data_IF_878197255536
#
_entry.id   IF_878197255536
#
_cell.length_a   1.000
_cell.length_b   1.000
_cell.length_c   1.000
_cell.angle_alpha   90.00
_cell.angle_beta   90.00
_cell.angle_gamma   90.00
#
_symmetry.space_group_name_H-M   'P 1'
#
loop_
_entity.id
_entity.type
_entity.pdbx_description
1 polymer ?
#
# COMPACT_ATOMS: atom_id res chain seq x y z
N UNK A 1 5.94 8.72 -11.60
CA UNK A 1 6.23 10.09 -11.42
C UNK A 1 7.06 10.88 -12.46
N UNK A 2 6.33 11.66 -12.85
CA UNK A 2 6.91 12.59 -13.63
C UNK A 2 8.09 13.58 -13.42
N UNK A 3 8.96 14.36 -14.24
CA UNK A 3 9.60 14.94 -14.33
C UNK A 3 9.80 16.23 -13.77
N UNK A 4 8.19 16.59 -13.67
CA UNK A 4 7.65 17.92 -12.69
C UNK A 4 7.48 17.70 -11.03
N UNK A 5 7.91 15.86 -11.00
CA UNK A 5 7.60 15.62 -9.41
C UNK A 5 5.68 14.99 -9.74
N UNK A 6 5.30 15.21 -10.35
CA UNK A 6 3.67 14.94 -9.89
C UNK A 6 3.64 13.53 -10.60
N UNK A 7 2.27 12.80 -10.10
CA UNK A 7 2.17 11.49 -10.79
C UNK A 7 1.02 10.77 -10.26
N UNK A 8 1.19 9.64 -10.77
CA UNK A 8 -0.35 8.80 -10.46
C UNK A 8 -0.03 7.10 -9.41
N UNK A 9 -0.75 7.31 -8.08
CA UNK A 9 -0.54 6.41 -6.78
C UNK A 9 -1.60 5.34 -7.59
N UNK A 10 -1.23 4.01 -7.38
CA UNK A 10 -2.50 3.23 -7.62
C UNK A 10 -1.74 2.08 -6.52
N UNK A 11 -2.98 1.83 -5.27
CA UNK A 11 -2.69 0.88 -4.52
C UNK A 11 -4.38 -0.11 -4.96
N UNK A 12 -3.59 -1.63 -4.64
CA UNK A 12 -4.76 -2.89 -4.98
C UNK A 12 -4.33 -3.71 -3.61
N UNK A 13 -5.41 -3.93 -3.19
CA UNK A 13 -6.09 -5.06 -2.17
C UNK A 13 -6.76 -6.32 -3.13
N UNK A 14 -6.32 -7.14 -3.28
CA UNK A 14 -6.47 -8.36 -3.82
C UNK A 14 -6.60 -9.48 -2.83
N UNK A 15 -7.75 -9.83 -2.18
CA UNK A 15 -8.05 -11.18 -1.55
C UNK A 15 -9.08 -11.82 -2.26
N UNK A 16 -8.79 -12.70 -3.60
CA UNK A 16 -9.53 -13.44 -4.36
C UNK A 16 -8.97 -14.93 -3.93
N UNK A 17 -7.81 -15.05 -3.55
CA UNK A 17 -7.82 -16.12 -2.94
C UNK A 17 -8.45 -17.09 -1.78
N UNK A 18 -8.95 -15.46 -0.97
CA UNK A 18 -9.60 -15.53 0.69
C UNK A 18 -11.38 -15.97 0.19
N UNK A 19 -11.24 -15.47 -0.99
CA UNK A 19 -13.03 -15.20 -1.73
C UNK A 19 -13.90 -16.11 -1.06
N UNK A 20 -14.06 -17.24 -1.35
CA UNK A 20 -14.79 -18.31 -0.16
C UNK A 20 -15.02 -18.14 1.04
N UNK A 21 -13.43 -18.37 1.96
CA UNK A 21 -13.52 -17.92 3.70
C UNK A 21 -13.98 -15.98 3.32
N UNK A 22 -14.27 -15.25 2.91
CA UNK A 22 -14.53 -13.90 3.55
C UNK A 22 -15.92 -13.94 3.02
N UNK A 23 -16.51 -14.37 2.03
CA UNK A 23 -18.15 -14.46 1.96
C UNK A 23 -19.14 -15.32 2.66
N UNK A 24 -18.06 -16.80 3.39
CA UNK A 24 -18.67 -17.30 4.80
C UNK A 24 -18.94 -16.01 5.85
N UNK A 25 -17.82 -15.67 6.16
CA UNK A 25 -17.65 -14.56 7.27
C UNK A 25 -18.47 -13.57 7.39
N UNK A 26 -18.80 -12.41 5.83
CA UNK A 26 -19.58 -11.64 5.70
C UNK A 26 -21.38 -12.20 5.80
N UNK A 27 -21.22 -13.67 5.97
CA UNK A 27 -22.76 -14.32 6.35
C UNK A 27 -22.90 -14.17 7.81
N UNK A 28 -21.47 -13.83 8.56
CA UNK A 28 -21.89 -13.60 9.95
C UNK A 28 -21.82 -12.52 10.71
N UNK A 29 -22.98 -12.79 11.99
CA UNK A 29 -23.19 -11.42 12.61
C UNK A 29 -21.71 -10.98 13.15
N UNK A 30 -20.96 -12.05 13.88
CA UNK A 30 -19.90 -11.54 14.50
C UNK A 30 -18.69 -12.94 14.98
N UNK A 31 -17.58 -12.53 14.68
CA UNK A 31 -16.34 -14.04 14.30
C UNK A 31 -15.35 -13.33 15.58
N UNK A 32 -15.18 -14.11 16.79
CA UNK A 32 -14.63 -14.25 18.16
C UNK A 32 -14.74 -12.69 18.98
N UNK A 33 -16.02 -12.28 19.08
CA UNK A 33 -16.64 -11.45 19.46
C UNK A 33 -16.51 -9.76 19.08
N UNK A 34 -16.27 -10.07 17.78
CA UNK A 34 -15.87 -8.57 17.44
C UNK A 34 -17.47 -8.67 15.81
N UNK A 35 -18.11 -7.57 15.60
CA UNK A 35 -19.00 -7.58 14.90
C UNK A 35 -18.86 -7.92 13.32
N UNK A 36 -19.17 -8.57 12.31
CA UNK A 36 -18.12 -8.56 10.83
C UNK A 36 -19.10 -7.43 10.38
N UNK A 37 -18.34 -6.58 10.08
CA UNK A 37 -19.21 -5.26 9.26
C UNK A 37 -19.67 -5.42 7.56
N UNK A 38 -21.16 -5.28 7.39
CA UNK A 38 -21.65 -5.26 6.24
C UNK A 38 -20.86 -4.65 5.29
N UNK A 39 -21.44 -4.71 3.85
CA UNK A 39 -20.95 -4.41 2.68
C UNK A 39 -21.16 -2.78 2.73
N UNK A 40 -22.31 -2.39 3.01
CA UNK A 40 -22.41 -0.98 3.41
C UNK A 40 -21.95 -0.24 4.01
N UNK A 41 -21.30 -0.67 5.22
CA UNK A 41 -20.32 0.15 6.16
C UNK A 41 -18.78 -0.32 6.06
N UNK A 42 -18.37 -0.84 5.37
CA UNK A 42 -17.38 -1.02 4.56
C UNK A 42 -17.35 0.03 3.00
N UNK A 43 -18.23 0.13 2.28
CA UNK A 43 -18.39 1.10 1.27
C UNK A 43 -18.58 2.44 1.72
N UNK A 44 -19.04 2.87 3.01
CA UNK A 44 -18.94 4.40 3.74
C UNK A 44 -17.83 4.34 3.96
N UNK A 45 -16.85 3.59 4.70
CA UNK A 45 -15.49 3.81 4.27
C UNK A 45 -14.36 3.72 3.96
N UNK A 46 -14.92 3.20 2.80
CA UNK A 46 -13.99 3.84 1.60
C UNK A 46 -14.50 4.84 0.93
N UNK A 47 -15.45 5.36 0.86
CA UNK A 47 -16.19 6.61 0.49
C UNK A 47 -15.82 7.82 1.36
N UNK A 48 -15.05 7.23 2.96
CA UNK A 48 -14.67 8.38 3.51
C UNK A 48 -13.28 8.78 3.43
N UNK A 49 -12.94 7.36 3.23
CA UNK A 49 -11.49 7.52 2.46
C UNK A 49 -11.35 8.40 1.16
N UNK A 50 -11.75 8.29 0.15
CA UNK A 50 -11.91 8.63 -0.78
C UNK A 50 -11.99 10.35 -0.88
N UNK A 51 -12.95 11.03 -0.03
CA UNK A 51 -13.14 12.06 0.00
C UNK A 51 -12.49 12.82 1.18
N UNK A 52 -11.68 12.00 1.84
CA UNK A 52 -10.96 12.79 2.68
C UNK A 52 -9.35 12.84 2.16
N UNK A 53 -8.78 11.80 1.04
CA UNK A 53 -7.85 11.86 0.49
C UNK A 53 -7.83 13.49 -0.79
N UNK A 54 -8.91 13.59 -1.43
CA UNK A 54 -9.58 14.59 -2.62
C UNK A 54 -9.42 15.61 -1.58
N UNK A 55 -9.69 16.03 -0.21
CA UNK A 55 -9.33 17.05 0.25
C UNK A 55 -8.01 17.60 0.66
N UNK A 56 -6.89 16.40 0.87
CA UNK A 56 -5.69 16.77 0.96
C UNK A 56 -5.15 18.06 -0.31
N UNK A 57 -4.35 18.73 0.23
CA UNK A 57 -3.49 19.68 -0.99
C UNK A 57 -2.41 18.83 -1.41
N UNK A 58 -2.33 19.03 -2.64
CA UNK A 58 -1.47 18.47 -3.58
C UNK A 58 -2.46 16.99 -4.29
N UNK A 59 -3.18 16.60 -3.75
CA UNK A 59 -4.12 15.31 -4.45
C UNK A 59 -5.16 15.85 -4.94
N UNK A 60 -5.56 15.05 -6.34
CA UNK A 60 -6.75 14.73 -6.79
C UNK A 60 -7.02 13.44 -7.65
N UNK A 61 -7.88 13.74 -8.11
CA UNK A 61 -8.76 12.57 -9.31
C UNK A 61 -8.76 11.32 -8.14
N UNK A 62 -9.30 11.13 -6.89
CA UNK A 62 -9.20 10.07 -6.06
C UNK A 62 -10.24 9.01 -6.56
N UNK A 63 -10.44 7.56 -7.03
CA UNK A 63 -10.97 6.70 -7.50
C UNK A 63 -10.86 5.44 -6.64
N UNK A 64 -11.90 5.11 -6.44
CA UNK A 64 -12.24 3.91 -5.63
C UNK A 64 -12.81 2.64 -6.52
N UNK A 65 -12.17 1.74 -6.36
CA UNK A 65 -13.04 0.55 -7.14
C UNK A 65 -13.15 -0.73 -6.46
N UNK A 66 -14.22 -0.96 -5.80
CA UNK A 66 -14.93 -2.20 -5.38
C UNK A 66 -15.21 -3.30 -6.35
N UNK A 67 -14.53 -4.33 -5.80
CA UNK A 67 -14.90 -5.73 -6.63
C UNK A 67 -15.50 -6.85 -5.64
N UNK A 68 -16.88 -7.02 -4.89
CA UNK A 68 -17.37 -7.25 -4.42
C UNK A 68 -17.02 -8.82 -4.77
N UNK A 69 -17.47 -9.02 -5.96
CA UNK A 69 -17.17 -10.65 -6.47
C UNK A 69 -16.00 -11.14 -6.25
N UNK A 70 -15.12 -10.55 -6.06
CA UNK A 70 -13.24 -11.01 -6.65
C UNK A 70 -12.81 -11.13 -5.61
N UNK A 71 -13.73 -10.14 -4.39
CA UNK A 71 -12.78 -9.02 -2.90
C UNK A 71 -11.41 -8.70 -3.96
N UNK A 72 -11.40 -7.71 -4.68
CA UNK A 72 -10.41 -6.93 -5.17
C UNK A 72 -10.78 -5.44 -5.22
N UNK A 73 -10.16 -4.77 -4.44
CA UNK A 73 -10.39 -3.38 -4.09
C UNK A 73 -9.33 -2.46 -4.43
N UNK A 74 -9.71 -1.24 -5.27
CA UNK A 74 -8.38 -0.52 -5.95
C UNK A 74 -8.52 1.21 -5.19
N UNK A 75 -7.31 1.93 -4.85
CA UNK A 75 -7.34 3.68 -4.68
C UNK A 75 -6.18 3.59 -5.47
N UNK A 76 -6.75 4.74 -6.63
CA UNK A 76 -5.99 5.29 -7.16
C UNK A 76 -6.10 7.01 -7.24
N UNK A 77 -5.16 8.08 -7.33
CA UNK A 77 -5.00 8.97 -7.17
C UNK A 77 -3.84 10.18 -7.60
N UNK A 78 -4.08 10.82 -8.56
CA UNK A 78 -3.18 11.90 -8.62
C UNK A 78 -2.45 12.54 -7.74
N UNK A 79 -1.31 13.06 -7.88
CA UNK A 79 -0.68 13.93 -6.81
C UNK A 79 0.44 14.90 -7.55
N UNK A 80 0.57 16.46 -7.10
CA UNK A 80 1.44 17.40 -7.65
C UNK A 80 2.62 16.60 -7.65
N UNK A 81 3.12 16.24 -6.31
CA UNK A 81 4.22 15.38 -5.74
C UNK A 81 4.37 14.64 -4.68
N UNK A 82 5.50 13.70 -4.33
CA UNK A 82 5.32 12.82 -3.58
C UNK A 82 5.54 13.10 -2.11
N UNK A 83 5.85 14.35 -1.79
CA UNK A 83 5.09 14.69 -0.70
C UNK A 83 3.65 14.65 -0.38
N UNK A 84 3.21 15.13 -1.12
CA UNK A 84 1.74 15.07 -0.88
C UNK A 84 0.94 13.70 -0.65
N UNK A 85 1.89 13.00 -1.37
CA UNK A 85 1.60 11.41 -0.36
C UNK A 85 1.72 11.09 0.67
N UNK A 86 2.49 11.30 0.42
CA UNK A 86 3.26 11.11 2.38
C UNK A 86 2.16 11.87 3.19
N UNK A 87 2.07 12.96 3.11
CA UNK A 87 0.53 13.75 3.53
C UNK A 87 -0.69 13.21 3.61
N UNK A 88 -0.85 12.40 2.51
CA UNK A 88 -2.06 11.51 2.42
C UNK A 88 -2.29 10.87 3.10
N UNK A 89 -0.86 9.45 3.22
CA UNK A 89 -0.67 8.59 4.03
C UNK A 89 -0.68 8.98 5.49
N UNK A 90 -0.07 10.16 6.04
CA UNK A 90 -0.03 10.36 7.29
C UNK A 90 -1.29 10.77 7.94
N UNK A 91 -2.51 11.74 7.14
CA UNK A 91 -3.68 12.09 7.32
C UNK A 91 -5.00 11.68 7.52
N UNK A 92 -4.37 10.02 6.76
CA UNK A 92 -5.23 8.84 6.94
C UNK A 92 -5.36 7.51 8.26
N UNK A 93 -3.88 7.65 8.06
CA UNK A 93 -3.67 6.88 9.11
C UNK A 93 -3.53 7.76 10.79
N UNK A 94 -3.60 8.86 10.62
CA UNK A 94 -3.82 9.96 12.14
C UNK A 94 -5.18 9.94 12.82
N UNK A 95 -6.03 8.58 11.93
CA UNK A 95 -7.64 9.09 12.40
C UNK A 95 -7.42 7.89 13.07
N UNK A 96 -6.74 6.67 13.20
CA UNK A 96 -6.24 5.81 14.21
C UNK A 96 -5.38 5.66 15.13
N UNK A 97 -5.73 5.10 16.25
CA UNK A 97 -4.48 5.37 17.26
C UNK A 97 -3.21 4.32 16.86
N UNK A 98 -3.65 3.13 16.87
CA UNK A 98 -2.80 1.74 16.08
C UNK A 98 -2.21 2.19 14.90
N UNK A 99 -2.74 2.86 14.01
CA UNK A 99 -2.19 3.39 12.42
C UNK A 99 -0.98 4.52 12.66
N UNK A 100 -1.57 5.60 13.46
CA UNK A 100 -0.98 6.80 13.49
C UNK A 100 0.43 6.18 14.79
N UNK A 101 0.61 4.87 15.11
CA UNK A 101 1.78 4.57 15.70
C UNK A 101 2.77 3.78 14.97
N UNK A 102 1.70 3.10 13.70
CA UNK A 102 2.54 2.79 12.47
C UNK A 102 3.26 3.95 11.43
N UNK A 103 2.86 4.72 11.68
CA UNK A 103 3.12 5.60 10.47
C UNK A 103 4.77 6.09 10.40
N UNK A 104 5.05 5.84 9.26
CA UNK A 104 7.06 6.38 8.94
C UNK A 104 6.50 7.31 7.47
N UNK A 105 7.55 7.69 6.91
CA UNK A 105 7.50 8.98 5.59
C UNK A 105 7.70 7.79 4.51
N UNK A 106 6.79 7.22 3.82
CA UNK A 106 7.50 5.97 2.74
C UNK A 106 8.71 6.69 1.77
N UNK A 107 8.30 7.87 0.95
CA UNK A 107 8.91 8.38 -0.41
C UNK A 107 9.44 9.69 -0.15
N UNK A 108 11.15 9.72 -0.41
CA UNK A 108 11.66 11.00 -0.69
C UNK A 108 11.88 10.91 -2.13
N UNK A 109 12.27 12.47 -2.32
CA UNK A 109 12.43 12.63 -4.27
C UNK A 109 13.16 14.00 -3.65
N UNK A 110 14.09 14.24 -4.64
CA UNK A 110 15.03 15.39 -4.54
C UNK A 110 16.32 14.98 -5.69
N UNK A 111 15.99 16.03 -6.55
CA UNK A 111 17.40 16.32 -7.88
C UNK A 111 17.11 15.07 -8.92
N UNK A 112 18.04 13.86 -8.62
CA UNK A 112 18.20 12.99 -9.33
C UNK A 112 17.77 11.86 -8.82
N UNK A 113 17.55 12.04 -7.33
CA UNK A 113 16.95 10.77 -6.49
C UNK A 113 15.77 10.73 -6.16
N UNK A 114 15.26 9.23 -6.27
CA UNK A 114 14.27 8.91 -5.23
C UNK A 114 14.35 8.09 -4.77
N UNK A 115 13.73 7.94 -3.23
CA UNK A 115 13.82 7.02 -2.21
C UNK A 115 12.70 6.63 -1.64
N UNK A 116 12.42 5.17 -1.71
CA UNK A 116 11.69 4.61 -0.88
C UNK A 116 12.04 4.30 0.53
N UNK A 117 11.50 4.94 1.39
CA UNK A 117 12.38 4.27 3.22
C UNK A 117 11.32 2.65 3.45
N UNK A 118 12.03 2.24 4.20
CA UNK A 118 11.21 1.11 4.78
C UNK A 118 11.80 1.53 6.22
N UNK A 119 10.82 1.19 7.38
CA UNK A 119 10.92 1.36 8.25
C UNK A 119 10.27 -0.41 8.87
N UNK A 120 11.45 -1.34 9.51
CA UNK A 120 10.40 -2.56 9.92
C UNK A 120 9.58 -1.85 11.39
N UNK A 121 8.12 -2.66 11.06
CA UNK A 121 7.00 -2.44 12.16
C UNK A 121 7.23 -3.76 12.55
N UNK A 122 6.74 -3.40 13.98
CA UNK A 122 6.09 -4.72 14.96
C UNK A 122 4.87 -4.95 14.73
N UNK A 123 4.63 -6.27 14.27
CA UNK A 123 3.41 -6.79 14.28
C UNK A 123 3.23 -8.05 15.38
N UNK A 124 3.84 -8.02 16.25
CA UNK A 124 3.56 -9.02 17.45
C UNK A 124 2.20 -8.92 17.58
N UNK A 125 1.41 -7.15 17.77
CA UNK A 125 -0.13 -7.01 18.23
C UNK A 125 -1.00 -7.86 17.53
N UNK A 126 -0.64 -7.97 15.99
CA UNK A 126 -1.71 -8.69 15.10
C UNK A 126 -1.47 -10.17 14.27
N UNK A 127 0.23 -10.58 14.81
CA UNK A 127 -0.09 -11.97 15.29
C UNK A 127 -0.89 -12.58 16.14
N UNK A 128 -1.26 -12.11 17.47
CA UNK A 128 -2.06 -12.46 18.46
C UNK A 128 -3.75 -12.70 17.92
N UNK A 129 -3.80 -12.51 16.56
CA UNK A 129 -5.00 -12.11 15.76
C UNK A 129 -5.66 -13.61 15.41
N UNK A 130 -4.84 -13.94 14.98
CA UNK A 130 -5.19 -15.38 14.37
C UNK A 130 -4.03 -16.04 14.92
N UNK A 131 -4.00 -17.67 15.61
CA UNK A 131 -3.51 -18.98 15.88
C UNK A 131 -2.05 -19.42 14.87
N UNK A 132 -3.18 -19.15 13.72
CA UNK A 132 -2.37 -19.39 12.25
C UNK A 132 -1.78 -18.44 11.01
N UNK A 133 -1.99 -16.81 12.30
CA UNK A 133 -0.99 -16.18 11.07
C UNK A 133 -0.31 -16.29 10.39
N UNK A 134 0.57 -17.23 10.52
CA UNK A 134 1.65 -17.57 9.17
C UNK A 134 0.99 -18.19 8.30
N UNK A 135 -0.16 -19.00 8.41
CA UNK A 135 -0.85 -20.06 7.56
C UNK A 135 -1.62 -18.77 6.34
N UNK A 136 -2.27 -17.73 7.30
CA UNK A 136 -2.47 -16.89 6.82
C UNK A 136 -2.30 -16.14 5.10
N UNK A 137 -1.17 -16.09 5.54
CA UNK A 137 0.00 -14.56 5.01
C UNK A 137 0.63 -16.04 4.13
N UNK A 138 0.71 -17.22 4.32
CA UNK A 138 1.79 -18.08 3.33
C UNK A 138 1.81 -18.05 2.09
N UNK A 139 0.30 -17.19 1.42
CA UNK A 139 0.70 -17.57 0.04
C UNK A 139 0.66 -16.02 -0.89
N UNK A 140 0.73 -14.71 0.70
CA UNK A 140 0.60 -13.55 0.39
C UNK A 140 1.64 -13.52 -0.16
N UNK A 141 1.77 -12.14 -1.19
CA UNK A 141 2.82 -11.47 -2.35
C UNK A 141 2.53 -9.86 -2.24
N UNK A 142 3.84 -8.89 -1.41
CA UNK A 142 3.89 -7.63 -2.06
C UNK A 142 4.53 -7.30 -3.54
N UNK A 143 3.82 -6.27 -4.13
CA UNK A 143 4.29 -6.04 -5.17
C UNK A 143 4.78 -4.03 -5.29
N UNK A 144 5.81 -3.69 -5.59
CA UNK A 144 5.53 -2.43 -5.80
C UNK A 144 6.25 -1.92 -6.86
N UNK A 145 5.59 -1.69 -8.10
CA UNK A 145 6.40 -0.45 -9.16
C UNK A 145 6.03 0.66 -8.95
N UNK A 146 7.48 1.32 -9.27
CA UNK A 146 8.25 2.79 -9.14
C UNK A 146 8.30 2.88 -10.91
N UNK A 147 7.70 3.76 -11.62
CA UNK A 147 7.58 4.40 -13.16
C UNK A 147 8.41 5.76 -13.00
N UNK A 148 9.31 6.36 -14.13
CA UNK A 148 9.75 7.75 -13.71
C UNK A 148 9.44 7.89 -15.35
N UNK A 149 9.66 9.30 -15.56
CA UNK A 149 9.82 9.64 -16.84
C UNK A 149 11.19 9.33 -17.29
N UNK A 150 12.50 10.13 -15.89
CA UNK A 150 13.80 9.77 -16.37
C UNK A 150 14.31 8.33 -16.47
N UNK A 151 15.09 7.80 -17.32
CA UNK A 151 15.67 6.88 -17.04
C UNK A 151 16.50 6.71 -15.92
N UNK A 152 16.85 5.30 -15.18
CA UNK A 152 17.06 4.48 -14.05
C UNK A 152 18.47 4.56 -14.10
N UNK A 153 19.64 5.18 -13.86
CA UNK A 153 20.85 4.81 -13.76
C UNK A 153 21.08 3.83 -13.05
N UNK A 154 20.43 3.85 -11.70
CA UNK A 154 21.66 3.06 -10.62
C UNK A 154 20.19 2.58 -9.21
N UNK A 155 20.80 1.95 -8.28
CA UNK A 155 19.81 1.85 -7.37
C UNK A 155 20.79 0.96 -6.20
N UNK A 156 20.18 1.01 -4.97
CA UNK A 156 21.36 0.05 -4.05
C UNK A 156 19.95 -0.96 -3.22
N UNK A 157 19.34 -1.26 -3.66
CA UNK A 157 18.44 -2.68 -3.41
C UNK A 157 18.62 -3.17 -4.52
N UNK A 158 19.27 -4.60 -4.63
CA UNK A 158 19.80 -5.34 -6.16
C UNK A 158 18.22 -6.62 -6.32
N UNK A 159 17.26 -6.72 -5.26
CA UNK A 159 16.17 -7.04 -5.35
C UNK A 159 15.09 -6.46 -6.12
N UNK A 160 15.33 -5.14 -6.22
CA UNK A 160 14.86 -4.67 -7.54
C UNK A 160 14.95 -4.79 -8.53
N UNK A 161 14.22 -4.86 -9.68
CA UNK A 161 14.47 -5.13 -10.96
C UNK A 161 14.69 -4.25 -11.87
N UNK A 162 15.00 -3.51 -12.40
CA UNK A 162 15.18 -2.62 -13.61
C UNK A 162 14.50 -3.24 -14.63
N UNK A 163 13.30 -2.26 -15.22
CA UNK A 163 13.05 -2.71 -16.45
C UNK A 163 13.65 -2.43 -17.97
N UNK A 164 13.47 -3.19 -18.91
CA UNK A 164 14.50 -3.16 -19.95
C UNK A 164 14.78 -1.98 -20.60
N UNK A 165 13.67 -1.23 -20.49
CA UNK A 165 14.07 0.20 -21.14
C UNK A 165 14.26 1.22 -19.69
N UNK A 166 14.51 0.62 -18.88
CA UNK A 166 14.97 1.68 -17.49
C UNK A 166 13.85 2.84 -16.84
N UNK A 167 12.54 2.26 -17.34
CA UNK A 167 11.70 3.94 -17.14
C UNK A 167 11.01 3.14 -15.47
N UNK A 168 11.52 1.87 -15.45
CA UNK A 168 10.75 1.53 -13.66
C UNK A 168 11.71 0.36 -13.16
N UNK A 169 11.18 0.53 -12.01
CA UNK A 169 11.98 -0.55 -11.35
C UNK A 169 10.64 -1.48 -10.53
N UNK A 170 11.02 -2.68 -9.75
CA UNK A 170 9.60 -3.20 -9.64
C UNK A 170 10.64 -4.22 -8.21
N UNK A 171 9.98 -4.10 -7.08
CA UNK A 171 9.94 -5.64 -5.92
C UNK A 171 8.99 -6.31 -6.09
N UNK A 172 9.36 -7.41 -5.72
CA UNK A 172 8.24 -8.72 -5.12
C UNK A 172 9.05 -9.49 -4.12
N UNK A 173 8.01 -9.89 -3.35
CA UNK A 173 8.31 -10.69 -2.00
C UNK A 173 7.38 -11.10 -1.49
N UNK A 174 7.37 -12.36 -0.96
CA UNK A 174 6.52 -12.79 0.24
C UNK A 174 5.81 -11.79 0.75
N UNK A 175 5.03 -11.35 1.54
CA UNK A 175 4.58 -10.91 2.69
C UNK A 175 4.91 -10.51 3.90
N UNK A 176 5.29 -12.33 4.37
CA UNK A 176 6.02 -13.01 5.17
C UNK A 176 7.73 -12.58 5.35
N UNK A 177 8.38 -12.23 4.00
CA UNK A 177 9.32 -11.59 4.27
C UNK A 177 10.00 -10.43 4.40
N UNK A 178 8.70 -9.41 4.75
CA UNK A 178 9.12 -8.15 4.56
C UNK A 178 8.48 -8.43 5.90
N UNK A 179 7.84 -9.16 6.89
CA UNK A 179 7.56 -9.56 8.78
C UNK A 179 8.40 -10.20 9.38
N UNK A 180 9.38 -10.75 8.71
CA UNK A 180 10.36 -11.95 9.27
C UNK A 180 11.31 -10.93 8.88
N UNK A 181 11.51 -9.80 8.61
CA UNK A 181 12.94 -8.91 8.01
C UNK A 181 13.99 -9.81 7.50
N UNK A 182 13.62 -10.39 6.52
CA UNK A 182 13.89 -11.33 5.17
C UNK A 182 14.02 -10.43 3.89
N UNK A 183 13.15 -9.44 3.71
CA UNK A 183 13.02 -8.65 2.34
C UNK A 183 12.87 -7.27 3.16
N UNK A 184 13.63 -5.78 2.48
CA UNK A 184 13.29 -4.52 2.80
C UNK A 184 12.96 -3.87 1.46
N UNK A 185 12.20 -3.21 1.19
CA UNK A 185 11.60 -2.44 0.60
C UNK A 185 12.22 -0.98 0.11
N UNK A 186 13.62 -1.01 1.32
CA UNK A 186 14.39 -0.05 1.55
C UNK A 186 15.26 0.27 0.15
N UNK A 187 15.28 1.19 -0.98
CA UNK A 187 15.62 1.57 -2.13
C UNK A 187 15.69 3.04 -2.42
N UNK A 188 17.54 3.62 -2.93
CA UNK A 188 17.49 5.12 -3.72
C UNK A 188 18.11 4.75 -4.28
N UNK A 189 16.90 5.32 -5.53
CA UNK A 189 17.37 5.21 -7.18
C UNK A 189 17.51 6.19 -7.52
N UNK A 190 18.54 6.64 -8.51
CA UNK A 190 19.19 7.49 -9.15
C UNK A 190 18.60 7.66 -10.63
N UNK A 191 18.15 9.16 -10.97
CA UNK A 191 17.67 9.05 -12.21
C UNK A 191 19.03 10.21 -13.51
N UNK A 192 18.36 9.75 -14.57
CA UNK A 192 19.29 10.22 -15.51
C UNK A 192 18.70 12.07 -16.70
#
# INVERSE_FOLDING_TARGET
MNNDGSGLLKYKLNLSKSKTKLSSIMLMDSIRGFAVPDQDEIHEKLVDLKLHLQDQEGLSDVVVKENWGEYIFEVSLHFDNIESVNHGFESVMSKDQFAKGLFFTPFESSGDRFVRNYVHQDYSSIQGWDRNFTEVFSDSKFTAVYKFGRLVDSQTNPKYLISKNRKAVMFKSSFLDLIKKEATLQNSIVLQ
#
